data_IF_230160240453
#
_entry.id   IF_230160240453
#
_cell.length_a   1.000
_cell.length_b   1.000
_cell.length_c   1.000
_cell.angle_alpha   90.00
_cell.angle_beta   90.00
_cell.angle_gamma   90.00
#
_symmetry.space_group_name_H-M   'P 1'
#
loop_
_entity.id
_entity.type
_entity.pdbx_description
1 polymer ?
#
# COMPACT_ATOMS: atom_id res chain seq x y z
N UNK A 1 -17.40 8.44 -37.11
CA UNK A 1 -18.15 6.89 -36.32
C UNK A 1 -19.04 8.10 -35.52
N UNK A 2 -20.09 7.39 -35.26
CA UNK A 2 -21.47 8.29 -34.16
C UNK A 2 -20.73 8.08 -32.42
N UNK A 3 -20.53 8.54 -31.64
CA UNK A 3 -20.61 8.32 -29.95
C UNK A 3 -21.26 7.35 -29.96
N UNK A 4 -21.31 6.25 -29.44
CA UNK A 4 -22.18 5.56 -28.36
C UNK A 4 -22.84 6.28 -26.98
N UNK A 5 -24.25 6.45 -27.04
CA UNK A 5 -24.73 7.06 -26.00
C UNK A 5 -24.12 7.01 -24.45
N UNK A 6 -23.65 5.86 -24.43
CA UNK A 6 -22.32 5.50 -23.14
C UNK A 6 -21.34 6.29 -23.53
N UNK A 7 -20.56 6.71 -24.26
CA UNK A 7 -19.59 7.48 -24.45
C UNK A 7 -19.41 9.00 -24.13
N UNK A 8 -21.06 9.54 -24.70
CA UNK A 8 -21.27 10.59 -24.25
C UNK A 8 -21.75 11.24 -22.83
N UNK A 9 -22.32 9.51 -22.36
CA UNK A 9 -22.45 10.20 -20.99
C UNK A 9 -21.56 10.25 -19.65
N UNK A 10 -19.93 9.24 -20.32
CA UNK A 10 -18.72 9.05 -19.64
C UNK A 10 -18.22 10.72 -19.54
N UNK A 11 -18.01 10.85 -20.97
CA UNK A 11 -17.53 12.63 -21.53
C UNK A 11 -18.21 13.14 -20.43
N UNK A 12 -19.27 13.30 -20.90
CA UNK A 12 -19.91 14.49 -19.53
C UNK A 12 -20.11 14.39 -17.69
N UNK A 13 -19.87 13.50 -17.53
CA UNK A 13 -19.46 13.17 -16.09
C UNK A 13 -17.83 13.51 -15.78
N UNK A 14 -16.81 12.82 -16.77
CA UNK A 14 -15.31 13.23 -17.15
C UNK A 14 -15.75 15.01 -16.60
N UNK A 15 -16.00 15.51 -17.58
CA UNK A 15 -16.26 16.96 -17.69
C UNK A 15 -16.36 17.89 -16.37
N UNK A 16 -17.81 17.28 -15.94
CA UNK A 16 -18.22 17.83 -14.67
C UNK A 16 -17.31 17.41 -12.99
N UNK A 17 -15.95 16.38 -13.45
CA UNK A 17 -14.68 16.40 -12.81
C UNK A 17 -15.21 15.30 -11.99
N UNK A 18 -16.61 14.05 -12.41
CA UNK A 18 -16.94 13.30 -11.30
C UNK A 18 -15.80 12.19 -11.01
N UNK A 19 -14.60 11.91 -11.75
CA UNK A 19 -14.08 11.38 -11.76
C UNK A 19 -12.76 11.41 -11.03
N UNK A 20 -12.23 12.70 -10.94
CA UNK A 20 -11.41 13.61 -10.52
C UNK A 20 -11.72 13.99 -8.77
N UNK A 21 -12.87 14.21 -8.48
CA UNK A 21 -13.28 14.46 -7.17
C UNK A 21 -14.52 13.58 -6.58
N UNK A 22 -15.58 13.28 -7.13
CA UNK A 22 -16.48 12.76 -6.80
C UNK A 22 -16.63 11.45 -6.33
N UNK A 23 -16.29 10.58 -7.19
CA UNK A 23 -15.50 9.15 -7.19
C UNK A 23 -14.85 9.40 -5.57
N UNK A 24 -13.73 9.50 -5.92
CA UNK A 24 -12.64 9.41 -4.39
C UNK A 24 -13.03 10.14 -3.43
N UNK A 25 -13.97 11.02 -3.44
CA UNK A 25 -14.47 11.71 -2.40
C UNK A 25 -15.52 10.75 -1.64
N UNK A 26 -16.34 10.13 -2.58
CA UNK A 26 -17.46 9.02 -2.02
C UNK A 26 -17.20 8.17 -1.92
N UNK A 27 -16.23 7.51 -1.61
CA UNK A 27 -15.10 6.16 -1.52
C UNK A 27 -14.45 6.86 -0.08
N UNK A 28 -13.81 7.77 0.17
CA UNK A 28 -13.26 8.38 1.29
C UNK A 28 -13.98 8.39 2.22
N UNK A 29 -15.27 9.39 1.98
CA UNK A 29 -16.62 9.27 3.19
C UNK A 29 -17.14 7.79 3.65
N UNK A 30 -17.69 6.99 2.88
CA UNK A 30 -17.90 5.84 2.84
C UNK A 30 -16.94 4.87 4.00
N UNK A 31 -15.41 5.05 3.47
CA UNK A 31 -14.60 4.35 4.62
C UNK A 31 -14.60 4.99 6.22
N UNK A 32 -14.56 6.25 6.07
CA UNK A 32 -14.97 7.27 7.16
C UNK A 32 -15.19 6.78 7.96
N UNK A 33 -17.08 6.74 7.24
CA UNK A 33 -18.46 6.56 8.26
C UNK A 33 -18.29 5.09 8.58
N UNK A 34 -17.61 4.18 7.88
CA UNK A 34 -17.50 2.19 8.01
C UNK A 34 -16.62 2.45 9.40
N UNK A 35 -15.29 3.43 9.81
CA UNK A 35 -14.33 3.32 10.38
C UNK A 35 -15.29 4.17 11.79
N UNK A 36 -15.61 4.99 11.93
CA UNK A 36 -16.52 5.59 13.02
C UNK A 36 -17.71 4.46 13.10
N UNK A 37 -18.26 4.41 12.80
CA UNK A 37 -19.56 3.59 12.94
C UNK A 37 -18.53 1.87 13.94
N UNK A 38 -17.70 1.42 13.23
CA UNK A 38 -16.83 0.36 13.40
C UNK A 38 -16.02 1.06 15.56
N UNK A 39 -15.49 2.68 15.19
CA UNK A 39 -14.95 2.67 16.49
C UNK A 39 -16.21 3.31 17.64
N UNK A 40 -17.29 3.32 17.26
CA UNK A 40 -17.75 3.72 17.86
C UNK A 40 -18.10 4.59 19.20
N UNK A 41 -17.08 5.64 18.20
CA UNK A 41 -16.89 7.12 19.47
C UNK A 41 -17.51 7.94 19.19
N UNK A 42 -18.74 8.29 18.86
CA UNK A 42 -19.98 9.00 18.78
C UNK A 42 -20.75 8.32 19.32
N UNK A 43 -20.85 6.84 19.90
CA UNK A 43 -21.96 5.91 20.56
C UNK A 43 -21.72 5.96 21.76
N UNK A 44 -22.14 7.10 22.11
CA UNK A 44 -21.89 7.51 23.82
C UNK A 44 -22.72 6.32 24.75
N UNK A 45 -21.97 6.46 25.68
CA UNK A 45 -22.75 5.08 26.40
C UNK A 45 -24.37 5.39 26.68
N UNK A 46 -25.26 4.23 26.37
CA UNK A 46 -26.35 4.77 26.45
C UNK A 46 -26.69 4.22 28.01
N UNK A 47 -26.11 4.25 29.17
CA UNK A 47 -25.79 3.92 30.42
C UNK A 47 -26.38 4.90 31.51
N UNK A 48 -26.31 6.30 30.80
CA UNK A 48 -25.94 7.34 31.99
C UNK A 48 -26.79 8.42 31.82
N UNK A 49 -27.61 8.34 30.33
CA UNK A 49 -28.52 9.12 30.43
C UNK A 49 -29.91 8.85 30.30
N UNK A 50 -30.80 8.58 31.59
CA UNK A 50 -32.01 8.69 31.94
C UNK A 50 -33.46 7.54 31.53
N UNK A 51 -33.36 7.01 32.32
CA UNK A 51 -34.51 6.06 32.30
C UNK A 51 -35.84 6.53 31.61
N UNK A 52 -35.87 7.52 32.39
CA UNK A 52 -37.46 7.99 31.38
C UNK A 52 -37.63 8.56 30.17
N UNK A 53 -36.08 8.53 29.30
CA UNK A 53 -36.59 8.77 28.08
C UNK A 53 -36.81 8.02 26.70
N UNK A 54 -36.88 6.57 27.82
CA UNK A 54 -37.23 5.56 27.12
C UNK A 54 -38.78 5.28 26.01
N UNK A 55 -39.23 6.02 25.68
CA UNK A 55 -40.70 6.65 24.60
C UNK A 55 -40.66 7.25 23.71
N UNK A 56 -39.35 8.04 23.27
CA UNK A 56 -38.97 8.82 22.19
C UNK A 56 -37.84 8.45 21.69
N UNK A 57 -38.35 7.30 20.91
CA UNK A 57 -37.29 6.17 20.29
C UNK A 57 -35.94 6.10 20.48
N UNK A 58 -35.48 5.30 20.26
CA UNK A 58 -34.01 4.65 20.48
C UNK A 58 -33.33 5.52 18.84
N UNK A 59 -33.06 6.99 19.10
CA UNK A 59 -32.72 7.55 17.80
C UNK A 59 -31.56 7.43 17.80
N UNK A 60 -31.33 6.63 16.59
CA UNK A 60 -29.52 6.41 16.45
C UNK A 60 -28.86 7.27 16.00
N UNK A 61 -29.30 8.89 17.12
CA UNK A 61 -28.55 9.96 16.70
C UNK A 61 -26.72 9.85 15.94
N UNK A 62 -25.89 9.00 17.08
CA UNK A 62 -24.78 8.93 16.80
C UNK A 62 -24.70 8.47 15.50
N UNK A 63 -25.71 7.68 14.25
CA UNK A 63 -25.20 7.22 13.18
C UNK A 63 -25.37 8.76 12.23
N UNK A 64 -26.19 9.21 12.29
CA UNK A 64 -26.24 10.98 10.94
C UNK A 64 -24.96 11.45 11.96
N UNK A 65 -24.82 11.93 13.29
CA UNK A 65 -23.18 12.50 13.18
C UNK A 65 -21.93 11.61 12.75
N UNK A 66 -21.84 10.35 12.24
CA UNK A 66 -21.25 9.79 12.01
C UNK A 66 -21.14 9.89 10.28
N UNK A 67 -21.70 9.67 10.05
CA UNK A 67 -22.46 10.30 8.73
C UNK A 67 -22.14 11.74 8.27
N UNK A 68 -22.31 12.81 9.11
CA UNK A 68 -21.77 14.06 8.61
C UNK A 68 -20.39 14.60 8.80
N UNK A 69 -19.82 13.59 9.69
CA UNK A 69 -18.53 13.77 10.11
C UNK A 69 -18.04 13.39 9.26
N UNK A 70 -18.13 12.38 8.41
CA UNK A 70 -17.18 11.21 7.51
C UNK A 70 -17.51 12.32 6.30
N UNK A 71 -18.29 12.97 5.51
CA UNK A 71 -18.55 13.41 4.76
C UNK A 71 -18.25 14.68 4.74
N UNK A 72 -17.71 15.46 6.02
CA UNK A 72 -17.03 16.56 6.24
C UNK A 72 -15.53 16.05 6.00
N UNK A 73 -14.91 14.80 6.97
CA UNK A 73 -13.29 14.75 6.79
C UNK A 73 -13.43 14.04 5.23
N UNK A 74 -14.28 13.50 4.40
CA UNK A 74 -13.87 13.52 3.22
C UNK A 74 -13.50 14.31 2.50
N UNK A 75 -14.54 15.79 2.42
CA UNK A 75 -14.29 17.02 1.92
C UNK A 75 -12.32 17.74 1.97
N UNK A 76 -12.10 17.42 3.27
CA UNK A 76 -10.98 18.00 4.17
C UNK A 76 -9.74 17.28 3.42
N UNK A 77 -10.15 16.25 3.24
CA UNK A 77 -9.22 15.37 2.69
C UNK A 77 -9.23 15.44 0.75
N UNK A 78 -10.22 15.49 0.37
CA UNK A 78 -9.94 16.12 -1.17
C UNK A 78 -9.85 17.10 -1.72
N UNK A 79 -10.48 18.56 -0.81
CA UNK A 79 -10.53 19.53 -0.96
C UNK A 79 -8.77 20.43 -2.07
N UNK A 80 -7.73 19.72 -0.63
CA UNK A 80 -6.69 20.50 -1.35
C UNK A 80 -5.99 19.98 -2.64
N UNK A 81 -6.17 18.70 -2.68
CA UNK A 81 -5.36 18.32 -4.46
C UNK A 81 -5.98 18.80 -5.37
N UNK A 82 -7.73 18.90 -5.48
CA UNK A 82 -7.99 19.76 -6.64
C UNK A 82 -8.21 21.25 -6.36
N UNK A 83 -8.13 22.06 -5.33
CA UNK A 83 -7.49 23.38 -5.34
C UNK A 83 -5.94 23.88 -5.99
N UNK A 84 -5.24 22.79 -5.73
CA UNK A 84 -3.92 22.85 -6.34
C UNK A 84 -3.16 22.30 -7.48
N UNK A 85 -4.87 21.99 -8.57
CA UNK A 85 -4.96 21.72 -9.64
C UNK A 85 -4.60 19.96 -10.35
N UNK A 86 -4.96 19.20 -8.94
CA UNK A 86 -3.90 17.75 -9.13
C UNK A 86 -5.03 16.94 -9.75
N UNK A 87 -4.13 16.31 -11.08
CA UNK A 87 -5.01 15.40 -11.62
C UNK A 87 -5.40 13.92 -11.17
N UNK A 88 -5.78 13.81 -10.49
CA UNK A 88 -6.30 12.56 -9.19
C UNK A 88 -6.84 11.29 -10.36
N UNK A 89 -7.64 11.68 -11.08
CA UNK A 89 -7.83 10.68 -11.62
C UNK A 89 -6.41 10.21 -12.53
N UNK A 90 -5.55 10.41 -13.44
CA UNK A 90 -4.81 10.00 -13.71
C UNK A 90 -3.50 9.86 -12.86
N UNK A 91 -3.84 9.76 -11.70
CA UNK A 91 -2.46 9.71 -10.33
C UNK A 91 -2.82 8.33 -10.09
N UNK A 92 -4.55 8.15 -10.00
CA UNK A 92 -5.13 6.60 -9.38
C UNK A 92 -5.23 5.67 -10.66
N UNK A 93 -5.42 6.14 -11.68
CA UNK A 93 -5.19 5.09 -13.00
C UNK A 93 -3.48 4.41 -12.81
N UNK A 94 -3.14 5.47 -12.74
CA UNK A 94 -1.33 5.06 -12.65
C UNK A 94 -1.15 4.23 -11.61
N UNK A 95 -1.34 4.61 -10.09
CA UNK A 95 -1.47 3.86 -9.28
C UNK A 95 -1.84 2.50 -9.26
N UNK A 96 -3.40 2.58 -10.05
CA UNK A 96 -3.91 1.00 -10.34
C UNK A 96 -3.51 0.42 -11.17
N UNK A 97 -2.87 0.78 -12.03
CA UNK A 97 -2.02 0.04 -13.65
C UNK A 97 -0.67 -0.53 -12.87
N UNK A 98 0.07 0.60 -12.19
CA UNK A 98 1.38 -0.01 -11.59
C UNK A 98 1.19 -1.11 -10.26
N UNK A 99 0.12 -1.29 -9.65
CA UNK A 99 0.01 -1.84 -8.18
C UNK A 99 -0.73 -3.10 -9.48
N UNK A 100 -1.53 -3.45 -10.28
CA UNK A 100 -1.83 -4.45 -11.21
C UNK A 100 -0.68 -4.90 -11.52
N UNK A 101 0.61 -4.48 -12.87
CA UNK A 101 1.74 -5.06 -12.76
C UNK A 101 2.54 -5.88 -11.76
N UNK A 102 2.52 -5.24 -10.43
CA UNK A 102 3.31 -5.41 -9.37
C UNK A 102 2.65 -7.13 -9.01
N UNK A 103 1.29 -7.06 -8.97
CA UNK A 103 0.47 -8.06 -8.25
C UNK A 103 0.79 -8.97 -9.10
N UNK A 104 0.90 -8.66 -10.67
CA UNK A 104 1.00 -9.83 -11.29
C UNK A 104 2.42 -10.05 -11.81
N UNK A 105 3.53 -9.57 -11.13
CA UNK A 105 5.29 -9.79 -11.10
C UNK A 105 5.27 -10.15 -10.16
N UNK A 106 4.55 -9.88 -8.88
CA UNK A 106 4.59 -10.96 -7.90
C UNK A 106 4.13 -12.39 -7.58
N UNK A 107 2.60 -12.67 -8.37
CA UNK A 107 2.09 -13.73 -8.73
C UNK A 107 3.08 -14.87 -9.59
N UNK A 108 3.41 -14.43 -10.57
CA UNK A 108 4.37 -14.69 -11.48
C UNK A 108 5.61 -15.17 -11.03
N UNK A 109 6.57 -14.47 -10.04
CA UNK A 109 8.05 -14.87 -9.65
C UNK A 109 7.35 -15.98 -8.14
N UNK A 110 6.56 -15.42 -7.64
CA UNK A 110 5.98 -16.62 -6.61
C UNK A 110 5.32 -17.62 -7.32
N UNK A 111 4.87 -18.18 -8.39
CA UNK A 111 4.50 -19.15 -9.04
C UNK A 111 5.71 -19.72 -9.56
N UNK A 112 7.13 -19.20 -9.77
CA UNK A 112 8.48 -19.51 -10.60
C UNK A 112 8.69 -20.28 -9.08
N UNK A 113 8.89 -19.30 -8.37
CA UNK A 113 9.59 -19.59 -6.69
C UNK A 113 8.94 -20.71 -6.26
N UNK A 114 7.48 -21.19 -6.44
CA UNK A 114 7.08 -22.57 -6.17
C UNK A 114 7.46 -23.69 -6.83
N UNK A 115 8.03 -23.36 -8.04
CA UNK A 115 8.56 -24.95 -8.62
C UNK A 115 9.71 -25.38 -8.08
N UNK A 116 10.52 -24.21 -7.52
CA UNK A 116 12.02 -24.38 -6.79
C UNK A 116 12.22 -24.78 -5.54
N UNK A 117 10.77 -24.55 -5.12
CA UNK A 117 11.09 -24.67 -3.24
C UNK A 117 10.00 -25.32 -3.33
N UNK A 118 10.96 -26.35 -2.17
CA UNK A 118 9.90 -27.48 -1.49
C UNK A 118 8.58 -27.05 -1.21
N UNK A 119 7.68 -27.84 -1.11
CA UNK A 119 6.07 -27.65 -0.79
C UNK A 119 5.68 -26.83 0.33
N UNK A 120 6.16 -26.93 1.64
CA UNK A 120 6.10 -26.14 2.80
C UNK A 120 6.68 -24.81 3.33
N UNK A 121 6.73 -23.93 1.94
CA UNK A 121 7.04 -22.59 2.31
C UNK A 121 6.45 -21.30 3.40
N UNK A 122 5.69 -21.93 3.88
CA UNK A 122 5.11 -21.25 5.16
C UNK A 122 6.33 -21.63 6.03
N UNK A 123 6.56 -22.75 6.44
CA UNK A 123 7.02 -23.37 7.56
C UNK A 123 8.69 -23.36 7.72
N UNK A 124 9.11 -23.37 6.18
CA UNK A 124 10.49 -22.85 6.30
C UNK A 124 10.73 -21.09 6.03
N UNK A 125 10.13 -20.52 5.67
CA UNK A 125 9.43 -19.33 5.51
C UNK A 125 9.93 -18.70 7.30
N UNK A 126 8.68 -19.59 8.20
CA UNK A 126 9.32 -19.20 9.44
C UNK A 126 10.37 -19.70 10.30
N UNK A 127 11.00 -20.49 10.14
CA UNK A 127 12.36 -21.31 10.33
C UNK A 127 13.42 -20.69 9.93
N UNK A 128 13.83 -20.06 8.33
CA UNK A 128 14.95 -19.33 7.87
C UNK A 128 14.82 -17.79 7.86
N UNK A 129 13.53 -17.36 8.10
CA UNK A 129 13.25 -15.66 7.97
C UNK A 129 13.83 -15.64 9.63
N UNK A 130 13.95 -16.20 10.50
CA UNK A 130 14.13 -15.91 11.62
C UNK A 130 15.46 -15.91 11.81
N UNK A 131 16.31 -17.12 11.25
CA UNK A 131 17.73 -17.08 11.02
C UNK A 131 18.49 -16.60 10.22
N UNK A 132 17.91 -15.51 9.44
CA UNK A 132 18.92 -14.97 8.33
C UNK A 132 19.13 -15.71 7.17
N UNK A 133 18.28 -16.68 6.49
CA UNK A 133 19.00 -17.91 5.51
C UNK A 133 18.26 -17.02 4.11
N UNK A 134 19.11 -18.11 2.79
CA UNK A 134 18.79 -17.31 1.57
C UNK A 134 17.34 -16.85 1.24
N UNK A 135 16.18 -17.44 1.41
CA UNK A 135 14.67 -17.26 1.41
C UNK A 135 14.51 -16.01 2.17
N UNK A 136 14.89 -15.47 3.18
CA UNK A 136 15.00 -14.03 3.78
C UNK A 136 15.66 -12.94 3.07
N UNK A 137 16.48 -13.35 2.70
CA UNK A 137 17.25 -12.22 1.07
C UNK A 137 16.14 -12.08 0.06
N UNK A 138 15.76 -13.55 -0.31
CA UNK A 138 15.03 -13.08 -1.43
C UNK A 138 13.32 -12.06 -0.90
N UNK A 139 12.81 -12.70 -0.25
CA UNK A 139 11.43 -11.59 0.54
C UNK A 139 11.86 -10.15 0.29
N UNK A 140 12.75 -9.88 1.22
CA UNK A 140 13.87 -8.57 1.03
C UNK A 140 13.93 -8.38 -0.19
N UNK A 141 14.29 -8.66 -1.07
CA UNK A 141 14.37 -8.21 -2.25
C UNK A 141 12.85 -8.16 -2.95
N UNK A 142 12.11 -8.82 -2.73
CA UNK A 142 10.66 -8.45 -2.91
C UNK A 142 10.50 -7.40 -2.14
N UNK A 143 9.96 -7.12 -1.30
CA UNK A 143 9.92 -5.74 -0.62
C UNK A 143 10.42 -4.50 -1.15
N UNK A 144 11.97 -4.55 -0.95
CA UNK A 144 12.68 -3.83 -1.82
C UNK A 144 12.07 -3.33 -3.35
N UNK A 145 12.23 -3.91 -3.94
CA UNK A 145 11.37 -4.41 -5.35
C UNK A 145 9.99 -3.05 -4.97
N UNK A 146 8.98 -4.19 -4.26
CA UNK A 146 7.69 -3.40 -4.49
C UNK A 146 8.18 -2.23 -3.41
N UNK A 147 9.14 -1.29 -3.00
CA UNK A 147 8.80 -0.02 -2.52
C UNK A 147 9.54 0.83 -3.12
N UNK A 148 10.26 0.37 -4.15
CA UNK A 148 11.10 1.09 -5.26
C UNK A 148 10.10 1.36 -6.51
N UNK A 149 9.17 0.11 -7.04
CA UNK A 149 8.01 0.64 -7.81
C UNK A 149 6.96 1.33 -7.53
N UNK A 150 6.87 1.63 -6.12
CA UNK A 150 5.78 2.22 -5.00
C UNK A 150 6.65 3.77 -5.53
N UNK A 151 7.46 4.43 -4.79
CA UNK A 151 8.10 5.28 -5.04
C UNK A 151 8.22 5.35 -6.99
N UNK A 152 8.35 5.00 -7.50
CA UNK A 152 8.36 5.59 -8.91
C UNK A 152 7.13 5.80 -9.55
N UNK A 153 5.96 5.08 -8.79
CA UNK A 153 5.04 5.17 -9.44
C UNK A 153 4.16 6.44 -9.46
N UNK A 154 4.90 7.42 -8.28
CA UNK A 154 4.46 8.76 -8.37
C UNK A 154 3.29 8.93 -7.21
N UNK A 155 2.92 7.54 -6.54
CA UNK A 155 1.88 7.64 -5.55
C UNK A 155 2.19 8.77 -4.08
N UNK A 156 3.72 8.74 -4.31
CA UNK A 156 4.46 10.00 -2.93
C UNK A 156 3.94 11.02 -2.98
N UNK A 157 3.44 11.28 -4.60
CA UNK A 157 3.14 13.10 -4.51
C UNK A 157 1.35 13.11 -4.40
N UNK A 158 0.43 12.16 -4.24
CA UNK A 158 -0.47 12.31 -4.07
C UNK A 158 -0.96 12.27 -2.77
N UNK A 159 0.17 11.33 -1.80
CA UNK A 159 0.12 11.28 -0.22
C UNK A 159 0.60 12.26 0.43
N UNK A 160 1.82 12.87 -0.15
CA UNK A 160 2.85 13.89 0.65
C UNK A 160 2.64 15.50 0.02
N UNK A 161 1.88 15.38 -0.72
CA UNK A 161 1.28 16.78 -1.08
C UNK A 161 2.35 17.66 -2.27
N UNK A 162 2.27 19.08 -2.78
CA UNK A 162 3.29 19.37 -3.76
C UNK A 162 4.52 19.58 -2.61
N UNK A 163 4.25 19.71 -1.58
CA UNK A 163 5.82 20.43 -0.63
C UNK A 163 7.00 19.05 -1.13
N UNK A 164 6.62 17.55 -1.56
CA UNK A 164 7.34 16.67 -2.28
C UNK A 164 6.87 16.08 -3.58
N UNK A 165 5.99 16.87 -4.32
CA UNK A 165 5.85 16.97 -5.90
C UNK A 165 6.65 17.40 -6.68
N UNK A 166 7.59 18.32 -6.11
CA UNK A 166 9.03 19.20 -6.29
C UNK A 166 10.17 18.28 -6.11
N UNK A 167 10.14 17.45 -5.69
CA UNK A 167 11.12 15.64 -6.30
C UNK A 167 10.61 15.29 -7.50
N UNK A 168 10.83 16.33 -8.43
CA UNK A 168 10.92 15.71 -9.88
C UNK A 168 11.78 15.07 -9.38
N UNK A 169 11.63 13.41 -9.00
CA UNK A 169 12.82 12.49 -9.44
C UNK A 169 12.71 12.26 -11.12
N UNK A 170 13.93 13.25 -11.68
CA UNK A 170 13.99 13.05 -13.30
C UNK A 170 14.43 11.91 -13.41
N UNK A 171 13.53 11.37 -14.24
CA UNK A 171 13.67 9.83 -14.97
C UNK A 171 15.41 9.30 -15.31
N UNK A 172 16.58 10.41 -15.08
CA UNK A 172 17.80 9.74 -14.35
C UNK A 172 17.85 9.42 -12.87
N UNK A 173 17.42 10.20 -11.96
CA UNK A 173 17.48 9.81 -10.84
C UNK A 173 16.72 8.29 -10.48
N UNK A 174 15.54 8.56 -10.67
CA UNK A 174 14.63 7.33 -10.83
C UNK A 174 15.49 5.98 -10.89
N UNK A 175 16.23 6.24 -12.75
CA UNK A 175 16.93 5.13 -12.85
C UNK A 175 17.89 4.89 -12.28
N UNK A 176 18.78 5.83 -11.87
CA UNK A 176 19.93 5.86 -11.01
C UNK A 176 19.45 5.32 -9.01
N UNK A 177 18.29 5.31 -9.19
CA UNK A 177 17.67 4.73 -7.55
C UNK A 177 17.54 3.26 -7.72
N UNK A 178 17.22 3.06 -8.84
CA UNK A 178 16.85 1.15 -9.46
C UNK A 178 18.18 0.47 -9.96
N UNK A 179 19.03 1.38 -10.28
CA UNK A 179 20.06 1.30 -10.52
C UNK A 179 21.38 0.60 -9.62
N UNK A 180 21.36 1.53 -8.48
CA UNK A 180 21.54 1.40 -7.53
C UNK A 180 21.49 0.40 -6.50
N UNK A 181 20.02 0.23 -6.07
CA UNK A 181 18.99 -0.82 -5.56
C UNK A 181 19.58 -2.24 -6.17
N UNK A 182 19.86 -2.37 -7.80
CA UNK A 182 20.29 -3.37 -8.06
C UNK A 182 21.49 -4.11 -8.71
N UNK A 183 22.33 -2.92 -8.10
CA UNK A 183 23.96 -3.03 -7.64
C UNK A 183 24.25 -3.78 -6.28
N UNK A 184 23.10 -3.29 -5.46
CA UNK A 184 23.81 -3.65 -3.98
C UNK A 184 22.76 -4.74 -3.97
N UNK A 185 21.78 -5.10 -4.46
CA UNK A 185 21.18 -6.78 -4.21
C UNK A 185 22.43 -7.64 -4.36
N UNK A 186 23.49 -8.04 -5.39
CA UNK A 186 24.45 -8.55 -5.34
C UNK A 186 25.54 -8.41 -4.35
N UNK A 187 25.98 -7.52 -3.97
CA UNK A 187 26.88 -7.08 -2.57
C UNK A 187 26.10 -8.03 -1.61
N UNK A 188 24.92 -7.35 -0.93
CA UNK A 188 23.94 -8.38 0.33
C UNK A 188 24.04 -9.75 -0.20
N UNK A 189 24.47 -10.35 -1.19
CA UNK A 189 23.87 -11.57 -1.29
C UNK A 189 25.34 -12.39 -1.27
N UNK A 190 26.71 -11.83 -1.58
CA UNK A 190 28.06 -12.18 -1.90
C UNK A 190 28.45 -11.81 -0.32
N UNK A 191 27.83 -10.89 0.42
CA UNK A 191 28.61 -10.94 1.98
C UNK A 191 27.94 -11.60 2.92
N UNK A 192 26.94 -12.27 2.49
CA UNK A 192 26.23 -13.20 3.27
C UNK A 192 26.25 -14.29 3.28
N UNK A 193 26.67 -15.16 2.00
CA UNK A 193 27.24 -16.28 1.51
C UNK A 193 28.16 -16.61 1.89
N UNK A 194 29.17 -15.68 2.34
CA UNK A 194 30.47 -15.81 2.62
C UNK A 194 30.67 -16.39 4.22
N UNK A 195 30.00 -16.56 4.84
CA UNK A 195 30.12 -16.36 6.28
C UNK A 195 30.15 -17.37 7.12
N UNK A 196 29.94 -18.82 6.71
CA UNK A 196 29.44 -19.83 7.32
C UNK A 196 31.31 -21.00 6.18
N UNK A 197 32.12 -20.29 6.65
CA UNK A 197 33.55 -21.66 6.43
C UNK A 197 33.84 -22.16 8.24
N UNK A 198 33.18 -23.06 8.42
CA UNK A 198 33.37 -24.37 9.13
C UNK A 198 34.74 -24.21 9.73
N UNK A 199 34.76 -23.42 11.10
CA UNK A 199 36.14 -23.42 11.74
C UNK A 199 36.22 -25.42 12.55
N UNK A 200 35.56 -26.30 12.01
CA UNK A 200 35.88 -27.46 12.46
C UNK A 200 37.22 -28.53 12.17
N UNK A 201 38.23 -27.63 12.05
CA UNK A 201 39.52 -28.39 11.75
C UNK A 201 40.44 -28.17 12.50
N UNK A 202 40.36 -28.29 14.21
CA UNK A 202 41.01 -27.86 15.14
C UNK A 202 41.07 -29.00 16.44
N UNK A 203 40.30 -30.06 16.01
CA UNK A 203 39.95 -31.41 17.03
C UNK A 203 40.63 -32.67 17.24
N UNK A 204 41.59 -32.69 15.93
CA UNK A 204 41.69 -33.80 15.88
C UNK A 204 43.02 -34.11 15.41
N UNK A 205 44.01 -32.79 16.36
CA UNK A 205 45.55 -33.70 16.37
C UNK A 205 46.11 -33.41 17.90
N UNK A 206 46.03 -33.89 19.26
CA UNK A 206 46.15 -33.81 20.03
C UNK A 206 46.31 -34.70 20.95
N UNK A 207 45.68 -36.22 19.99
CA UNK A 207 46.01 -37.53 20.53
C UNK A 207 46.93 -38.48 19.61
N UNK A 208 48.56 -38.44 19.76
CA UNK A 208 49.44 -38.68 19.01
C UNK A 208 50.63 -38.80 19.53
N UNK A 209 50.73 -39.66 20.63
CA UNK A 209 52.28 -40.00 21.51
C UNK A 209 53.31 -39.31 21.89
#
# INVERSE_FOLDING_TARGET
>A
MADDIFTIAIKKLQEMGAFNFLFPFMLTTAIFYGLLRKSKVFTAKKDLFDANLKKIGEIEVSESVNAVVALIAGFMVWAYPILSGVNIEQQLSTFFLHGLIVTLVLLVVMMIMSMFMPPDLPTELQKQFLKGGTVGVVLVAVVVIGVIIFLTSGLINLIAGPIFASIDLGNDTVMTIVVLGLLILPIIFIFRGSGTITTDEKENNKGGK
#
